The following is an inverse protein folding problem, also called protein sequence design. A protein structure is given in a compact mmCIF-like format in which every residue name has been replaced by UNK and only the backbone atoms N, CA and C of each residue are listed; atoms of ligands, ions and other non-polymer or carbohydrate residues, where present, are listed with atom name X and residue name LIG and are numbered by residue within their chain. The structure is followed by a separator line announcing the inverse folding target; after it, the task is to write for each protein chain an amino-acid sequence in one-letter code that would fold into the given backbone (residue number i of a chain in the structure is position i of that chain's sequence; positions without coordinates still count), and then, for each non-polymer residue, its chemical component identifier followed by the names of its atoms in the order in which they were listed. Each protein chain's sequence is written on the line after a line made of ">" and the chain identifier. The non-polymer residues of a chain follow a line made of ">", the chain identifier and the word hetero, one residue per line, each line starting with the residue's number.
data_IF_321315522442
#
_entry.id   IF_321315522442
#
_cell.length_a   1.000
_cell.length_b   1.000
_cell.length_c   1.000
_cell.angle_alpha   90.00
_cell.angle_beta   90.00
_cell.angle_gamma   90.00
#
_symmetry.space_group_name_H-M   'P 1'
#
loop_
_entity.id
_entity.type
_entity.pdbx_description
1 polymer ?
#
# COMPACT_ATOMS: atom_id res chain seq x y z
N UNK A 1 -64.37 72.00 78.75
CA UNK A 1 -63.86 71.03 77.21
C UNK A 1 -62.97 71.67 76.44
N UNK A 2 -61.88 71.18 76.70
CA UNK A 2 -61.00 72.31 75.39
C UNK A 2 -60.43 71.17 74.64
N UNK A 3 -60.08 71.37 73.39
CA UNK A 3 -59.71 70.48 72.24
C UNK A 3 -59.21 69.61 72.57
N UNK A 4 -59.58 68.11 72.34
CA UNK A 4 -58.54 66.96 72.05
C UNK A 4 -58.70 66.53 70.36
N UNK A 5 -59.05 67.51 69.70
CA UNK A 5 -58.46 68.04 68.22
C UNK A 5 -57.79 68.50 67.98
N UNK A 6 -57.04 69.54 68.91
CA UNK A 6 -55.99 69.90 68.74
C UNK A 6 -54.85 68.94 69.38
N UNK A 7 -54.93 68.24 69.97
CA UNK A 7 -54.12 67.10 70.40
C UNK A 7 -53.52 66.68 69.37
N UNK A 8 -54.33 65.53 68.84
CA UNK A 8 -53.92 65.14 67.60
C UNK A 8 -53.15 65.81 66.09
N UNK A 9 -53.69 67.46 66.14
CA UNK A 9 -52.51 68.05 65.07
C UNK A 9 -51.17 68.02 65.74
N UNK A 10 -50.47 67.58 66.66
CA UNK A 10 -49.47 67.95 67.19
C UNK A 10 -48.50 66.33 67.90
N UNK A 11 -48.95 65.35 66.96
CA UNK A 11 -48.52 64.45 66.97
C UNK A 11 -47.31 64.27 66.54
N UNK A 12 -46.25 63.81 67.24
CA UNK A 12 -44.77 63.50 66.27
C UNK A 12 -44.72 62.35 65.23
N UNK A 13 -45.90 61.71 64.70
CA UNK A 13 -45.96 60.92 63.62
C UNK A 13 -46.34 61.45 62.48
N UNK A 14 -47.71 62.70 62.82
CA UNK A 14 -47.85 63.78 62.05
C UNK A 14 -46.87 64.92 61.65
N UNK A 15 -45.73 65.23 62.70
CA UNK A 15 -45.52 66.02 62.45
C UNK A 15 -44.07 65.63 61.07
N UNK A 16 -43.54 64.18 61.63
CA UNK A 16 -42.76 63.51 61.10
C UNK A 16 -42.87 63.52 59.72
N UNK A 17 -44.13 63.16 59.68
CA UNK A 17 -45.16 62.74 57.79
C UNK A 17 -44.85 64.05 57.59
N UNK A 18 -45.28 65.01 57.77
CA UNK A 18 -45.59 66.37 56.97
C UNK A 18 -43.68 66.27 56.54
N UNK A 19 -42.95 66.24 57.19
CA UNK A 19 -41.43 66.37 56.59
C UNK A 19 -41.02 65.71 55.88
N UNK A 20 -41.72 64.42 55.85
CA UNK A 20 -40.94 63.42 55.26
C UNK A 20 -41.64 63.39 53.29
N UNK A 21 -42.94 64.17 53.73
CA UNK A 21 -43.58 64.61 52.37
C UNK A 21 -42.95 66.01 51.36
N UNK A 22 -42.50 66.42 52.26
CA UNK A 22 -41.89 67.35 51.81
C UNK A 22 -40.67 67.07 50.93
N UNK A 23 -39.91 65.79 51.53
CA UNK A 23 -38.49 65.34 50.41
C UNK A 23 -38.98 64.92 49.04
N UNK A 24 -38.18 65.87 48.42
CA UNK A 24 -38.00 65.88 46.75
C UNK A 24 -36.78 65.14 46.34
N UNK A 25 -36.90 63.98 45.51
CA UNK A 25 -35.62 63.28 44.78
C UNK A 25 -35.44 63.72 43.71
N UNK A 26 -34.18 64.64 43.84
CA UNK A 26 -33.71 65.05 42.29
C UNK A 26 -33.33 63.80 40.87
N UNK A 27 -33.34 64.01 39.95
CA UNK A 27 -32.72 63.02 39.03
C UNK A 27 -30.82 63.67 38.46
N UNK A 28 -30.38 62.57 38.44
CA UNK A 28 -28.81 62.62 38.11
C UNK A 28 -29.22 63.55 36.42
N UNK A 29 -27.98 64.34 36.37
CA UNK A 29 -27.93 64.78 35.07
C UNK A 29 -26.29 63.59 34.43
N UNK A 30 -27.11 63.61 32.98
CA UNK A 30 -26.02 62.43 31.98
C UNK A 30 -26.79 61.51 31.96
N UNK A 31 -26.42 60.32 31.09
CA UNK A 31 -26.69 59.61 31.09
C UNK A 31 -25.76 58.17 30.86
N UNK A 32 -26.30 56.86 31.86
CA UNK A 32 -25.93 55.48 31.57
C UNK A 32 -24.52 55.68 32.81
N UNK A 33 -23.02 55.03 32.39
CA UNK A 33 -22.17 55.30 33.55
C UNK A 33 -21.72 56.32 33.94
N UNK A 34 -21.94 57.54 32.63
CA UNK A 34 -21.86 59.02 33.25
C UNK A 34 -23.13 59.66 34.01
N UNK A 35 -23.56 59.01 34.58
CA UNK A 35 -24.45 59.79 35.18
C UNK A 35 -23.91 60.40 36.61
N UNK A 36 -24.04 61.77 36.97
CA UNK A 36 -23.58 62.86 38.10
C UNK A 36 -24.32 63.63 38.34
N UNK A 37 -24.23 64.05 39.26
CA UNK A 37 -24.66 65.32 40.53
C UNK A 37 -23.21 65.96 41.09
N UNK A 38 -23.98 67.47 40.98
CA UNK A 38 -22.96 68.66 41.27
C UNK A 38 -23.24 68.43 42.33
N UNK A 39 -21.62 68.66 43.21
CA UNK A 39 -21.97 69.58 44.70
C UNK A 39 -22.02 70.70 44.68
N UNK A 40 -22.99 71.59 45.01
CA UNK A 40 -23.09 73.08 45.11
C UNK A 40 -21.71 73.59 45.99
N UNK A 41 -21.39 72.80 46.74
CA UNK A 41 -20.61 73.70 47.71
C UNK A 41 -18.78 73.68 47.18
N UNK A 42 -18.44 72.67 46.21
CA UNK A 42 -17.31 73.25 45.69
C UNK A 42 -16.85 72.57 44.48
N UNK A 43 -18.27 72.70 43.76
CA UNK A 43 -18.55 72.35 42.11
C UNK A 43 -18.18 70.60 41.57
N UNK A 44 -17.96 69.66 43.01
CA UNK A 44 -17.30 68.32 42.39
C UNK A 44 -18.26 67.83 41.98
N UNK A 45 -18.15 66.99 40.69
CA UNK A 45 -18.53 65.87 40.63
C UNK A 45 -19.14 64.30 40.90
N UNK A 46 -19.85 64.28 41.18
CA UNK A 46 -20.51 63.32 42.13
C UNK A 46 -20.40 61.54 41.05
N UNK A 47 -20.07 60.95 41.08
CA UNK A 47 -20.93 59.45 39.93
C UNK A 47 -22.31 59.14 40.66
N UNK A 48 -23.19 59.39 39.66
CA UNK A 48 -24.59 59.10 40.50
C UNK A 48 -24.71 57.32 40.92
N UNK A 49 -24.16 56.63 40.16
CA UNK A 49 -24.40 55.42 40.68
C UNK A 49 -23.01 54.52 41.64
N UNK A 50 -22.05 55.43 41.95
CA UNK A 50 -21.28 55.17 42.54
C UNK A 50 -21.43 55.65 43.98
N UNK A 51 -22.03 57.02 44.03
CA UNK A 51 -22.40 57.69 45.23
C UNK A 51 -22.65 56.93 45.81
N UNK A 52 -21.95 57.58 47.54
CA UNK A 52 -22.07 57.11 49.18
C UNK A 52 -23.67 57.07 48.98
N UNK A 53 -24.63 56.76 50.19
CA UNK A 53 -25.86 57.14 50.77
C UNK A 53 -25.70 58.28 51.32
N UNK A 54 -24.46 58.97 51.74
CA UNK A 54 -24.67 59.80 52.29
C UNK A 54 -24.89 61.11 51.35
N UNK A 55 -23.50 61.17 50.31
CA UNK A 55 -23.60 61.50 48.85
C UNK A 55 -25.19 62.00 48.69
N UNK A 56 -25.74 60.77 48.14
CA UNK A 56 -26.98 60.63 47.67
C UNK A 56 -28.12 61.33 48.45
N UNK A 57 -27.87 61.33 49.67
CA UNK A 57 -28.78 61.94 50.36
C UNK A 57 -28.42 63.45 50.40
N UNK A 58 -27.56 64.10 50.50
CA UNK A 58 -27.43 65.62 50.48
C UNK A 58 -27.63 66.04 48.87
N UNK A 59 -26.99 64.95 47.92
CA UNK A 59 -27.19 65.87 46.68
C UNK A 59 -28.66 65.46 45.62
N UNK A 60 -28.94 64.31 46.05
CA UNK A 60 -30.38 63.18 45.13
C UNK A 60 -31.15 63.81 46.02
N UNK A 61 -31.81 64.92 46.86
CA UNK A 61 -32.72 65.00 47.82
C UNK A 61 -32.34 66.62 48.38
N UNK A 62 -33.90 67.29 48.23
CA UNK A 62 -33.54 68.70 49.35
C UNK A 62 -33.12 68.60 50.54
N UNK A 63 -32.60 67.20 50.94
CA UNK A 63 -32.42 67.03 52.32
C UNK A 63 -31.95 68.13 53.48
N UNK A 64 -30.94 68.77 52.34
CA UNK A 64 -30.27 70.05 53.44
C UNK A 64 -30.77 71.25 53.59
N UNK A 65 -32.07 71.66 53.10
CA UNK A 65 -33.05 72.49 52.83
C UNK A 65 -34.27 72.05 54.21
N UNK A 66 -34.15 70.91 54.44
CA UNK A 66 -35.14 70.45 55.16
C UNK A 66 -34.26 70.55 56.48
N UNK A 67 -32.87 69.70 57.03
CA UNK A 67 -32.40 69.96 57.48
C UNK A 67 -31.89 71.27 58.55
N UNK A 68 -32.26 72.62 57.56
CA UNK A 68 -31.87 73.81 58.03
C UNK A 68 -33.10 74.18 58.95
N UNK A 69 -34.74 73.77 58.14
CA UNK A 69 -35.62 74.43 58.79
C UNK A 69 -35.76 73.53 60.26
N UNK A 70 -35.36 72.60 60.08
CA UNK A 70 -36.25 71.12 61.30
C UNK A 70 -35.01 71.82 62.42
N UNK A 71 -33.83 72.27 61.98
CA UNK A 71 -33.22 72.67 63.24
C UNK A 71 -33.45 74.49 63.59
N UNK A 72 -33.76 74.93 63.11
CA UNK A 72 -34.39 76.64 63.43
C UNK A 72 -36.08 76.42 63.77
N UNK A 73 -36.55 75.49 63.18
CA UNK A 73 -37.98 75.48 64.07
C UNK A 73 -38.24 74.42 65.58
N UNK A 74 -37.24 73.34 65.73
CA UNK A 74 -37.69 72.62 66.86
C UNK A 74 -36.18 72.56 67.84
N UNK A 75 -36.17 72.05 68.95
CA UNK A 75 -35.20 71.96 69.91
C UNK A 75 -34.96 70.74 70.74
N UNK A 76 -34.16 70.23 71.43
CA UNK A 76 -34.16 69.08 71.97
C UNK A 76 -34.23 67.50 71.61
N UNK A 77 -34.94 66.80 72.14
CA UNK A 77 -35.44 65.63 72.18
C UNK A 77 -36.14 65.58 70.52
N UNK A 78 -37.43 66.42 70.45
CA UNK A 78 -38.31 66.33 69.14
C UNK A 78 -37.84 66.56 68.15
N UNK A 79 -36.73 67.49 68.28
CA UNK A 79 -35.73 68.03 66.84
C UNK A 79 -34.72 66.74 66.42
N UNK A 80 -34.47 65.85 67.44
CA UNK A 80 -33.50 64.64 67.15
C UNK A 80 -34.03 63.48 66.73
N UNK A 81 -35.36 63.39 66.96
CA UNK A 81 -36.79 62.32 66.70
C UNK A 81 -36.89 62.69 65.29
N UNK A 82 -37.42 64.17 64.98
CA UNK A 82 -37.52 64.14 63.90
C UNK A 82 -36.53 64.06 62.40
N UNK A 83 -35.24 64.60 62.88
CA UNK A 83 -34.03 64.63 62.20
C UNK A 83 -33.87 62.82 61.37
N UNK A 84 -33.57 62.32 62.21
CA UNK A 84 -33.22 60.88 62.16
C UNK A 84 -34.52 60.54 61.23
N UNK A 85 -35.84 60.69 61.71
CA UNK A 85 -36.69 59.97 60.69
C UNK A 85 -36.60 60.66 59.49
N UNK A 86 -36.77 62.12 59.39
CA UNK A 86 -36.60 62.54 58.08
C UNK A 86 -35.02 62.10 57.52
N UNK A 87 -33.35 61.78 57.96
CA UNK A 87 -32.76 61.38 57.23
C UNK A 87 -32.72 60.08 56.78
N UNK A 88 -33.18 58.71 57.70
CA UNK A 88 -33.50 57.67 57.25
C UNK A 88 -34.71 57.61 56.05
N UNK A 89 -35.77 58.32 55.80
CA UNK A 89 -36.97 58.19 54.66
C UNK A 89 -35.91 59.23 53.61
N UNK A 90 -35.62 60.59 53.72
CA UNK A 90 -35.02 60.87 52.53
C UNK A 90 -33.49 59.50 51.91
N UNK A 91 -32.84 59.39 53.02
CA UNK A 91 -31.99 58.36 51.67
C UNK A 91 -32.73 56.68 51.34
N UNK A 92 -33.88 56.58 52.05
CA UNK A 92 -34.47 55.29 51.42
C UNK A 92 -35.43 55.68 49.84
N UNK A 93 -35.71 56.57 50.10
CA UNK A 93 -36.23 57.38 48.89
C UNK A 93 -35.06 57.32 47.74
N UNK A 94 -34.35 57.94 47.84
CA UNK A 94 -33.12 58.38 46.77
C UNK A 94 -32.30 56.91 46.30
N UNK A 95 -32.19 56.36 47.00
CA UNK A 95 -31.51 54.91 46.78
C UNK A 95 -32.35 54.18 46.16
N UNK A 96 -33.90 54.02 46.36
CA UNK A 96 -34.59 53.50 45.83
C UNK A 96 -34.70 53.99 44.03
N UNK A 97 -34.45 55.30 43.79
CA UNK A 97 -35.11 55.87 43.01
C UNK A 97 -33.70 55.53 42.13
N UNK A 98 -32.39 55.57 42.61
CA UNK A 98 -31.06 55.70 42.13
C UNK A 98 -31.38 53.94 41.46
N UNK A 99 -31.57 53.06 41.92
CA UNK A 99 -32.02 51.71 41.74
C UNK A 99 -32.50 51.31 40.77
N UNK A 100 -34.36 52.42 40.47
CA UNK A 100 -35.24 52.09 39.34
C UNK A 100 -34.53 52.87 38.59
N UNK A 101 -33.82 53.74 38.51
CA UNK A 101 -32.67 54.39 37.25
C UNK A 101 -31.96 53.83 37.01
N UNK A 102 -30.97 52.92 37.58
CA UNK A 102 -29.82 52.09 36.83
C UNK A 102 -30.60 50.88 35.91
N UNK A 103 -31.40 50.57 36.74
CA UNK A 103 -32.31 48.86 36.14
C UNK A 103 -33.19 49.67 34.71
N UNK A 104 -33.70 50.84 34.71
CA UNK A 104 -34.23 51.06 33.65
C UNK A 104 -33.36 51.62 32.25
N UNK A 105 -32.15 52.74 33.05
CA UNK A 105 -31.45 52.64 32.18
C UNK A 105 -30.62 51.48 30.71
N UNK A 106 -30.28 50.95 31.65
CA UNK A 106 -29.62 49.18 31.20
C UNK A 106 -30.52 48.40 31.04
N UNK A 107 -31.78 48.23 30.86
CA UNK A 107 -32.31 47.08 30.31
C UNK A 107 -32.48 47.19 29.15
N UNK A 108 -32.89 48.08 27.97
CA UNK A 108 -32.52 48.03 26.76
C UNK A 108 -31.40 47.29 26.09
N UNK A 109 -30.02 48.06 26.63
CA UNK A 109 -28.86 47.33 26.48
C UNK A 109 -28.79 45.64 26.82
N UNK A 110 -29.54 45.43 27.88
CA UNK A 110 -29.18 43.70 28.15
C UNK A 110 -29.73 42.68 27.36
N UNK A 111 -31.30 43.59 27.01
CA UNK A 111 -32.18 42.63 25.88
C UNK A 111 -31.24 42.80 24.31
N UNK A 112 -31.33 43.50 24.37
CA UNK A 112 -30.56 44.00 23.07
C UNK A 112 -29.11 42.73 22.82
N UNK A 113 -28.38 42.71 23.94
CA UNK A 113 -26.93 42.26 23.79
C UNK A 113 -27.76 40.59 24.28
N UNK A 114 -28.20 40.15 25.35
CA UNK A 114 -29.27 38.90 24.75
C UNK A 114 -29.41 38.34 23.39
N UNK A 115 -30.31 39.06 22.77
CA UNK A 115 -30.76 38.85 21.56
C UNK A 115 -29.56 38.71 20.45
N UNK A 116 -28.79 39.61 20.54
CA UNK A 116 -27.41 39.48 19.80
C UNK A 116 -26.71 37.98 19.99
N UNK A 117 -26.91 37.62 21.31
CA UNK A 117 -25.73 36.38 21.54
C UNK A 117 -26.69 35.22 21.30
N UNK A 118 -28.52 35.25 21.24
CA UNK A 118 -28.98 34.13 20.49
C UNK A 118 -28.94 34.19 19.08
N UNK A 119 -28.53 35.01 18.38
CA UNK A 119 -28.20 35.04 17.37
C UNK A 119 -27.32 34.69 16.77
N UNK A 120 -25.79 35.10 17.56
CA UNK A 120 -24.27 34.21 17.45
C UNK A 120 -24.68 32.55 17.54
N UNK A 121 -24.85 32.41 19.00
CA UNK A 121 -25.13 30.82 18.59
C UNK A 121 -26.35 30.45 17.84
N UNK A 122 -26.98 30.88 17.25
CA UNK A 122 -28.01 30.24 16.20
C UNK A 122 -27.00 29.95 14.21
N UNK A 123 -26.29 30.66 14.61
CA UNK A 123 -25.72 31.06 13.54
C UNK A 123 -24.37 30.01 13.68
N UNK A 124 -23.81 29.79 14.79
CA UNK A 124 -22.72 28.75 15.04
C UNK A 124 -23.21 27.54 14.85
N UNK A 125 -24.30 27.60 15.32
CA UNK A 125 -25.07 26.07 15.55
C UNK A 125 -25.42 25.34 13.84
N UNK A 126 -25.84 26.38 13.04
CA UNK A 126 -25.95 25.98 11.40
C UNK A 126 -24.74 25.99 11.31
N UNK A 127 -23.28 26.88 11.26
CA UNK A 127 -22.03 26.64 10.63
C UNK A 127 -21.64 25.30 10.96
N UNK A 128 -21.29 24.63 12.23
CA UNK A 128 -21.10 23.43 13.04
C UNK A 128 -22.12 22.00 11.83
N UNK A 129 -23.34 22.47 11.72
CA UNK A 129 -23.97 21.63 10.91
C UNK A 129 -23.63 21.09 9.56
N UNK A 130 -23.26 22.58 9.25
CA UNK A 130 -22.98 22.48 7.63
C UNK A 130 -21.79 21.48 7.71
N UNK A 131 -20.39 21.92 8.37
CA UNK A 131 -19.03 21.75 8.71
C UNK A 131 -19.60 19.85 9.10
N UNK A 132 -20.45 19.08 9.47
CA UNK A 132 -20.51 18.00 9.72
C UNK A 132 -21.19 17.38 8.63
N UNK A 133 -21.79 17.90 8.03
CA UNK A 133 -22.54 17.57 6.52
C UNK A 133 -21.18 17.53 5.07
N UNK A 134 -20.49 18.54 5.54
CA UNK A 134 -19.42 18.43 4.45
C UNK A 134 -18.48 17.64 4.60
N UNK A 135 -17.69 17.04 5.85
CA UNK A 135 -16.90 16.65 6.39
C UNK A 135 -17.25 14.87 6.26
N UNK A 136 -18.81 14.40 6.60
CA UNK A 136 -19.56 13.32 6.08
C UNK A 136 -19.38 13.13 4.44
N UNK A 137 -19.66 14.19 3.71
CA UNK A 137 -19.64 14.05 1.90
C UNK A 137 -17.98 13.82 1.76
N UNK A 138 -17.20 14.49 2.19
CA UNK A 138 -15.57 14.12 2.08
C UNK A 138 -15.10 12.58 2.51
N UNK A 139 -15.58 12.34 3.79
CA UNK A 139 -15.14 11.00 3.94
C UNK A 139 -16.09 9.96 2.83
N UNK A 140 -17.27 9.91 2.13
CA UNK A 140 -17.45 9.28 1.26
C UNK A 140 -16.95 9.36 -0.15
N UNK A 141 -16.50 10.49 -0.72
CA UNK A 141 -15.70 10.66 -1.28
C UNK A 141 -13.93 10.10 -1.33
N UNK A 142 -13.91 9.98 -0.20
CA UNK A 142 -12.83 9.64 0.07
C UNK A 142 -12.78 7.90 0.15
N UNK A 143 -13.62 7.12 0.64
CA UNK A 143 -13.44 5.88 0.26
C UNK A 143 -14.06 5.43 -1.11
N UNK A 144 -14.77 6.26 -1.88
CA UNK A 144 -14.88 5.99 -3.63
C UNK A 144 -13.76 5.97 -4.04
N UNK A 145 -12.89 7.04 -4.16
CA UNK A 145 -11.86 7.10 -4.67
C UNK A 145 -10.57 5.98 -4.00
N UNK A 146 -10.72 5.89 -2.69
CA UNK A 146 -10.00 4.78 -2.46
C UNK A 146 -10.28 3.15 -3.06
N UNK A 147 -11.28 3.22 -3.55
CA UNK A 147 -11.95 1.89 -4.25
C UNK A 147 -11.47 1.72 -5.47
N UNK A 148 -12.00 3.24 -6.36
CA UNK A 148 -10.98 3.34 -7.77
C UNK A 148 -9.67 3.28 -8.10
N UNK A 149 -8.93 3.66 -6.90
CA UNK A 149 -7.45 3.34 -7.12
C UNK A 149 -7.34 1.76 -6.75
N UNK A 150 -7.96 1.35 -6.03
CA UNK A 150 -7.40 -0.31 -5.82
C UNK A 150 -7.92 -0.70 -6.93
N UNK A 151 -8.90 -0.67 -7.57
CA UNK A 151 -9.85 -1.44 -9.08
C UNK A 151 -7.96 -1.38 -9.90
N UNK A 152 -8.18 0.50 -10.07
CA UNK A 152 -7.20 0.84 -11.01
C UNK A 152 -5.45 -0.15 -10.93
N UNK A 153 -5.28 -0.77 -9.37
CA UNK A 153 -4.14 -1.38 -9.43
C UNK A 153 -4.09 -2.83 -9.70
N UNK A 154 -5.27 -2.94 -9.29
CA UNK A 154 -5.87 -4.56 -9.67
C UNK A 154 -5.79 -4.64 -11.18
N UNK A 155 -6.40 -3.73 -12.06
CA UNK A 155 -5.90 -3.84 -13.58
C UNK A 155 -4.47 -3.82 -14.14
N UNK A 156 -4.04 -2.77 -13.52
CA UNK A 156 -2.31 -2.81 -13.83
C UNK A 156 -1.47 -4.07 -13.57
N UNK A 157 -1.65 -4.58 -12.67
CA UNK A 157 -1.48 -6.20 -12.15
C UNK A 157 -1.46 -7.12 -13.18
N UNK A 158 -3.05 -7.11 -13.43
CA UNK A 158 -3.34 -8.17 -14.24
C UNK A 158 -2.77 -8.21 -15.94
N UNK A 159 -2.82 -6.78 -16.28
CA UNK A 159 -2.13 -6.49 -17.84
C UNK A 159 -0.52 -6.75 -17.35
N UNK A 160 0.09 -6.91 -16.38
CA UNK A 160 1.28 -7.29 -16.35
C UNK A 160 1.58 -8.58 -16.25
N UNK A 161 1.14 -9.00 -15.72
CA UNK A 161 0.78 -10.45 -16.16
C UNK A 161 0.43 -11.34 -16.99
N UNK A 162 -0.95 -10.81 -17.93
CA UNK A 162 -0.85 -11.44 -19.54
C UNK A 162 0.24 -10.86 -19.91
N UNK A 163 1.15 -9.76 -20.03
CA UNK A 163 2.23 -9.71 -20.65
C UNK A 163 3.32 -10.37 -20.56
N UNK A 164 3.33 -11.13 -19.20
CA UNK A 164 4.49 -11.95 -18.68
C UNK A 164 3.97 -13.17 -19.86
N UNK A 165 2.40 -14.15 -19.36
CA UNK A 165 1.86 -14.76 -19.91
C UNK A 165 2.48 -14.56 -21.28
N UNK A 166 2.19 -13.65 -21.82
CA UNK A 166 2.62 -13.75 -23.59
C UNK A 166 3.62 -13.72 -23.94
N UNK A 167 4.64 -13.25 -22.98
CA UNK A 167 6.44 -13.27 -23.44
C UNK A 167 6.30 -15.21 -23.28
N UNK A 168 5.99 -15.63 -22.26
CA UNK A 168 6.24 -17.33 -22.01
C UNK A 168 5.79 -17.88 -22.94
N UNK A 169 4.72 -17.74 -24.05
CA UNK A 169 4.03 -18.49 -24.61
C UNK A 169 5.13 -18.45 -25.86
N UNK A 170 5.13 -17.02 -25.77
CA UNK A 170 6.29 -16.93 -26.95
C UNK A 170 7.79 -17.97 -27.08
N UNK A 171 7.96 -18.12 -26.18
CA UNK A 171 8.96 -19.10 -25.67
C UNK A 171 8.90 -20.04 -25.79
N UNK A 172 7.90 -21.02 -25.27
CA UNK A 172 7.58 -22.03 -25.75
C UNK A 172 6.88 -22.69 -27.27
N UNK A 173 6.70 -21.53 -27.98
CA UNK A 173 6.03 -21.75 -28.84
C UNK A 173 7.44 -21.89 -29.90
N UNK A 174 9.05 -21.36 -29.41
CA UNK A 174 9.92 -21.33 -30.18
C UNK A 174 10.65 -22.54 -29.39
N UNK A 175 10.43 -23.21 -28.27
CA UNK A 175 11.10 -24.50 -28.14
C UNK A 175 10.38 -25.55 -28.59
N UNK A 176 8.99 -25.12 -29.13
CA UNK A 176 8.46 -26.36 -29.47
C UNK A 176 8.61 -26.37 -31.29
N UNK A 177 8.92 -25.32 -32.05
CA UNK A 177 9.77 -25.02 -33.06
C UNK A 177 11.11 -25.91 -33.09
N UNK A 178 11.54 -25.62 -32.52
CA UNK A 178 12.95 -26.26 -31.81
C UNK A 178 13.81 -27.85 -31.68
N UNK A 179 12.69 -28.65 -31.02
CA UNK A 179 12.13 -29.76 -30.65
C UNK A 179 11.34 -30.44 -31.69
N UNK A 180 10.21 -29.99 -32.39
CA UNK A 180 9.95 -30.09 -34.07
C UNK A 180 11.42 -30.52 -35.22
N UNK A 181 12.32 -29.54 -34.82
CA UNK A 181 13.57 -29.50 -35.85
C UNK A 181 14.35 -30.69 -35.09
N UNK A 182 14.83 -30.92 -34.32
CA UNK A 182 15.38 -31.75 -33.66
C UNK A 182 14.89 -33.34 -34.13
N UNK A 183 13.34 -33.80 -33.89
CA UNK A 183 12.53 -34.82 -34.09
C UNK A 183 13.05 -34.94 -35.56
N UNK A 184 12.88 -33.84 -36.41
CA UNK A 184 13.23 -34.04 -37.73
C UNK A 184 14.53 -34.52 -38.02
N UNK A 185 15.34 -34.00 -37.41
CA UNK A 185 16.59 -34.46 -37.42
C UNK A 185 17.04 -35.92 -36.81
N UNK A 186 16.52 -36.45 -35.84
CA UNK A 186 16.45 -37.76 -35.68
C UNK A 186 15.59 -38.46 -36.83
N UNK A 187 15.13 -38.48 -37.03
CA UNK A 187 14.14 -39.41 -38.00
C UNK A 187 15.23 -39.44 -39.20
N UNK A 188 15.79 -38.45 -39.91
CA UNK A 188 16.58 -38.37 -40.95
C UNK A 188 17.82 -39.46 -40.25
N UNK A 189 18.83 -38.89 -39.28
CA UNK A 189 19.66 -39.54 -39.10
C UNK A 189 19.11 -41.45 -38.80
N UNK A 190 17.92 -41.32 -38.28
CA UNK A 190 17.74 -43.21 -38.18
C UNK A 190 17.62 -43.70 -39.44
N UNK A 191 17.15 -43.14 -40.68
CA UNK A 191 16.69 -43.58 -42.37
C UNK A 191 18.43 -43.24 -42.62
N UNK A 192 19.18 -42.68 -42.38
CA UNK A 192 20.44 -42.92 -42.63
C UNK A 192 21.35 -44.08 -42.25
N UNK A 193 21.25 -44.22 -40.65
CA UNK A 193 21.81 -45.41 -40.11
C UNK A 193 21.06 -46.81 -40.66
N UNK A 194 20.03 -46.62 -40.55
CA UNK A 194 19.32 -48.09 -41.17
C UNK A 194 19.36 -48.55 -42.42
N UNK A 195 19.73 -47.30 -43.94
CA UNK A 195 20.49 -47.50 -45.14
C UNK A 195 21.65 -48.18 -45.07
N UNK A 196 22.96 -47.27 -44.23
CA UNK A 196 24.07 -47.77 -44.13
C UNK A 196 24.32 -49.31 -43.25
N UNK A 197 23.33 -49.77 -42.41
CA UNK A 197 23.33 -50.93 -41.81
C UNK A 197 22.76 -51.97 -42.94
N UNK A 198 21.24 -51.82 -44.29
CA UNK A 198 21.35 -52.45 -44.94
C UNK A 198 22.30 -52.32 -46.16
N UNK A 199 22.95 -51.71 -46.70
CA UNK A 199 24.48 -51.39 -47.44
C UNK A 199 25.11 -52.62 -46.68
N UNK A 200 25.44 -52.59 -45.64
CA UNK A 200 26.94 -52.92 -44.72
C UNK A 200 26.38 -54.94 -45.21
N UNK A 201 25.26 -55.39 -44.64
CA UNK A 201 24.40 -56.40 -44.93
C UNK A 201 24.45 -56.84 -46.24
N UNK A 202 24.28 -55.86 -47.22
CA UNK A 202 24.24 -56.46 -48.35
C UNK A 202 25.96 -56.64 -48.86
N UNK A 203 27.03 -55.85 -48.56
CA UNK A 203 28.36 -56.17 -48.58
C UNK A 203 28.99 -57.47 -48.47
N UNK A 204 28.26 -57.73 -46.76
CA UNK A 204 29.05 -58.63 -46.29
C UNK A 204 28.57 -59.92 -46.64
N UNK A 205 26.72 -60.16 -46.97
CA UNK A 205 26.41 -61.19 -47.87
C UNK A 205 27.23 -61.27 -49.41
N UNK A 206 27.67 -60.55 -49.74
CA UNK A 206 28.67 -60.47 -51.20
C UNK A 206 29.84 -60.77 -50.65
N UNK A 207 30.86 -60.70 -49.83
CA UNK A 207 31.98 -61.08 -49.40
C UNK A 207 31.72 -62.39 -48.90
N UNK A 208 30.67 -63.35 -48.24
CA UNK A 208 30.79 -64.46 -47.80
C UNK A 208 30.40 -65.07 -48.85
N UNK A 209 29.81 -65.06 -50.51
CA UNK A 209 29.72 -65.50 -51.50
C UNK A 209 31.07 -65.35 -52.47
N UNK A 210 32.04 -64.56 -52.46
CA UNK A 210 33.53 -64.50 -53.23
C UNK A 210 34.07 -65.14 -51.98
N UNK A 211 33.91 -65.70 -50.75
CA UNK A 211 34.89 -66.46 -49.82
C UNK A 211 34.40 -67.95 -50.15
N UNK A 212 33.37 -68.32 -50.07
CA UNK A 212 32.62 -69.47 -50.85
C UNK A 212 32.74 -69.67 -52.34
N UNK A 213 33.00 -68.82 -52.84
CA UNK A 213 33.75 -68.96 -54.02
C UNK A 213 35.36 -69.18 -54.33
N UNK A 214 35.81 -68.91 -53.76
CA UNK A 214 37.07 -68.46 -53.13
C UNK A 214 37.74 -70.27 -52.96
N UNK A 215 36.60 -70.64 -51.60
CA UNK A 215 37.09 -71.99 -51.52
C UNK A 215 36.45 -73.22 -52.54
N UNK A 216 35.65 -73.40 -52.96
CA UNK A 216 35.47 -73.98 -53.87
C UNK A 216 36.21 -74.24 -54.83
N UNK A 217 37.00 -73.06 -55.51
CA UNK A 217 38.22 -72.68 -56.62
C UNK A 217 39.34 -73.48 -56.36
N UNK A 218 39.66 -72.78 -54.61
CA UNK A 218 40.94 -73.52 -54.30
C UNK A 218 40.53 -75.51 -53.84
N UNK A 219 39.14 -75.59 -53.75
CA UNK A 219 39.08 -77.62 -53.51
C UNK A 219 39.28 -78.05 -54.82
N UNK A 220 39.09 -77.31 -56.19
CA UNK A 220 39.42 -77.41 -57.81
C UNK A 220 40.97 -77.66 -57.96
N UNK A 221 41.33 -76.78 -57.43
CA UNK A 221 42.86 -76.95 -57.30
C UNK A 221 43.53 -77.88 -56.83
N UNK A 222 43.32 -78.57 -55.81
CA UNK A 222 43.77 -79.09 -54.56
C UNK A 222 43.63 -80.27 -55.13
N UNK A 223 42.07 -80.52 -55.87
CA UNK A 223 42.24 -82.02 -56.52
C UNK A 223 43.01 -82.20 -58.15
N UNK A 224 43.09 -80.88 -58.57
CA UNK A 224 44.29 -81.01 -59.73
C UNK A 224 45.38 -81.21 -59.33
N UNK A 225 45.94 -80.73 -58.30
CA UNK A 225 47.75 -81.01 -57.99
C UNK A 225 47.64 -82.20 -57.34
N UNK A 226 46.58 -82.72 -56.74
CA UNK A 226 46.43 -84.40 -56.46
C UNK A 226 46.93 -85.07 -57.83
N UNK A 227 45.80 -85.12 -58.75
CA UNK A 227 45.99 -85.99 -59.56
C UNK A 227 47.13 -85.30 -60.43
N UNK A 228 47.93 -84.02 -60.40
CA UNK A 228 49.12 -83.92 -61.34
C UNK A 228 50.19 -85.04 -60.03
N UNK A 229 49.94 -85.01 -59.05
CA UNK A 229 51.46 -85.84 -57.91
C UNK A 229 51.16 -87.12 -58.52
N UNK A 230 50.09 -87.52 -58.63
CA UNK A 230 49.64 -89.04 -58.96
C UNK A 230 49.95 -89.63 -60.53
N UNK A 231 49.69 -88.15 -61.27
CA UNK A 231 50.69 -88.34 -62.84
C UNK A 231 52.29 -88.50 -62.70
N UNK A 232 52.79 -87.24 -61.77
CA UNK A 232 54.42 -87.38 -61.29
C UNK A 232 54.94 -88.77 -60.53
N UNK A 233 54.02 -89.04 -59.63
CA UNK A 233 54.64 -90.48 -59.35
C UNK A 233 54.37 -91.91 -60.53
N UNK A 234 53.91 -91.69 -61.45
CA UNK A 234 53.48 -92.70 -62.74
C UNK A 234 54.97 -92.17 -63.29
N UNK A 235 55.00 -91.29 -63.81
CA UNK A 235 56.10 -91.29 -64.12
C UNK A 235 57.90 -91.41 -64.09
N UNK A 236 57.78 -91.22 -62.60
CA UNK A 236 59.18 -91.92 -61.29
C UNK A 236 58.77 -93.07 -61.80
N UNK A 237 57.78 -93.68 -61.67
CA UNK A 237 57.81 -95.40 -61.66
C UNK A 237 58.25 -95.69 -63.09
N UNK A 238 57.78 -95.20 -64.00
CA UNK A 238 57.98 -95.36 -65.74
C UNK A 238 59.53 -95.08 -65.62
N UNK A 239 60.00 -93.68 -65.21
CA UNK A 239 61.93 -93.72 -65.22
C UNK A 239 62.24 -94.63 -64.81
N UNK A 240 61.93 -95.03 -63.26
CA UNK A 240 63.03 -95.79 -62.68
C UNK A 240 62.93 -97.42 -63.36
N UNK A 241 62.00 -97.95 -64.09
CA UNK A 241 61.50 -98.98 -65.29
C UNK A 241 62.69 -98.51 -66.16
N UNK A 242 62.58 -97.70 -66.54
CA UNK A 242 63.26 -97.39 -67.90
C UNK A 242 64.71 -97.73 -67.31
N UNK A 243 65.49 -96.83 -66.23
CA UNK A 243 66.68 -96.96 -65.73
C UNK A 243 66.87 -98.61 -65.53
N UNK A 244 66.20 -99.29 -64.74
CA UNK A 244 66.13 -100.74 -64.70
C UNK A 244 66.13 -101.72 -65.99
N UNK A 245 65.76 -101.48 -67.00
CA UNK A 245 65.95 -101.93 -68.76
C UNK A 245 67.04 -101.72 -68.91
N UNK A 246 67.51 -100.18 -68.83
CA UNK A 246 68.75 -99.67 -69.34
C UNK A 246 70.08 -100.41 -68.56
N UNK A 247 69.72 -100.59 -67.43
CA UNK A 247 70.85 -101.60 -66.40
C UNK A 247 70.86 -102.98 -66.97
N UNK A 248 69.82 -103.30 -67.16
CA UNK A 248 69.64 -105.05 -68.10
C UNK A 248 70.08 -105.31 -69.35
N UNK A 249 69.74 -104.53 -70.19
CA UNK A 249 70.69 -104.45 -71.23
C UNK A 249 72.34 -103.95 -71.24
N UNK A 250 72.76 -103.46 -70.76
CA UNK A 250 74.12 -103.53 -69.88
C UNK A 250 74.54 -104.93 -69.73
N UNK A 251 73.86 -105.35 -68.96
CA UNK A 251 74.37 -106.87 -68.40
C UNK A 251 74.02 -107.53 -69.25
N UNK A 252 73.08 -107.36 -70.80
CA UNK A 252 73.11 -108.34 -71.98
C UNK A 252 74.05 -108.05 -72.74
N UNK A 253 74.44 -107.02 -73.29
CA UNK A 253 75.43 -106.93 -73.98
C UNK A 253 76.88 -107.31 -73.35
N UNK A 254 77.67 -107.01 -71.68
CA UNK A 254 78.50 -107.33 -71.19
C UNK A 254 78.50 -109.09 -71.78
N UNK A 255 77.15 -109.86 -71.68
CA UNK A 255 76.87 -111.05 -71.45
C UNK A 255 77.20 -111.26 -73.16
N UNK A 256 76.77 -110.81 -74.15
CA UNK A 256 76.94 -111.00 -75.67
C UNK A 256 78.72 -110.93 -75.83
N UNK A 257 79.53 -109.92 -75.43
CA UNK A 257 80.38 -109.94 -75.51
C UNK A 257 81.60 -111.12 -74.89
N UNK A 258 81.40 -111.23 -74.16
CA UNK A 258 81.29 -112.64 -73.06
C UNK A 258 81.17 -113.70 -73.88
N UNK A 259 80.47 -114.19 -74.69
CA UNK A 259 79.95 -115.00 -75.75
C UNK A 259 81.03 -114.90 -76.82
N UNK A 260 80.62 -113.59 -77.34
CA UNK A 260 81.85 -113.43 -78.59
C UNK A 260 82.98 -113.66 -78.54
N UNK A 261 83.54 -113.28 -77.23
CA UNK A 261 85.35 -113.74 -76.80
C UNK A 261 85.33 -115.30 -76.61
N UNK A 262 84.12 -115.79 -76.21
CA UNK A 262 84.39 -117.25 -75.84
C UNK A 262 84.08 -118.10 -77.66
N UNK A 263 83.48 -117.95 -78.34
CA UNK A 263 83.58 -117.91 -79.62
C UNK A 263 85.09 -117.64 -80.65
N UNK A 264 85.31 -116.37 -80.51
CA UNK A 264 86.98 -116.23 -80.81
C UNK A 264 87.96 -117.30 -80.47
N UNK A 265 87.90 -117.75 -79.48
CA UNK A 265 88.60 -118.23 -78.68
C UNK A 265 88.56 -119.90 -79.02
N UNK A 266 87.36 -120.61 -79.63
CA UNK A 266 87.44 -121.67 -80.20
C UNK A 266 87.91 -121.89 -81.79
N UNK A 267 88.03 -120.86 -82.58
CA UNK A 267 88.82 -120.54 -83.81
C UNK A 267 90.24 -120.98 -84.57
N UNK A 268 90.78 -120.59 -83.06
CA UNK A 268 92.72 -120.98 -83.00
C UNK A 268 92.92 -122.19 -83.01
N UNK A 269 92.22 -123.40 -82.44
CA UNK A 269 92.73 -124.64 -81.97
C UNK A 269 91.97 -125.37 -83.33
N UNK A 270 92.06 -125.18 -84.54
CA UNK A 270 91.72 -126.41 -85.86
C UNK A 270 92.19 -125.17 -86.78
N UNK A 271 93.56 -125.16 -87.66
CA UNK A 271 94.42 -125.44 -88.68
C UNK A 271 96.13 -125.35 -88.34
#
# INVERSE_FOLDING_TARGET
>A
MIDSTMEKQNSLQIIVQNWQDQIICFSPQGEGYGAYFVDSRDGRLVNYIQASCDELRHLGTNYNSILNKIKEQYYGYLKEAILNSVKYEATRRVVRKQHQWIQSSYQALIEHKKLTVEQQSSEIDYLKQIIAEQNQAIAVIKSECQEELSAIQADVLLKQKEAEIEQKNRQIAQLNQQLQKCDREIISLKSELNQGLQELKLKYKGLITQFVKSCTHKQQIDSQNKSLQACKNIFIKAQNKINLLQSDRQLLEQHNIELQNKIKLLKIKCS
#
